data_IF_667579774961
#
_entry.id   IF_667579774961
#
_cell.length_a   1.000
_cell.length_b   1.000
_cell.length_c   1.000
_cell.angle_alpha   90.00
_cell.angle_beta   90.00
_cell.angle_gamma   90.00
#
_symmetry.space_group_name_H-M   'P 1'
#
loop_
_entity.id
_entity.type
_entity.pdbx_description
1 polymer ?
#
# COMPACT_ATOMS: atom_id res chain seq x y z
N UNK A 1 -6.99 -14.33 2.70
CA UNK A 1 -7.41 -13.52 1.28
C UNK A 1 -6.69 -12.15 1.81
N UNK A 2 -5.03 -11.69 1.35
CA UNK A 2 -4.80 -10.71 1.03
C UNK A 2 -5.60 -9.69 0.32
N UNK A 3 -5.81 -8.33 0.37
CA UNK A 3 -6.60 -7.81 -0.36
C UNK A 3 -5.87 -6.58 -0.81
N UNK A 4 -6.40 -5.74 -1.53
CA UNK A 4 -5.81 -4.72 -2.31
C UNK A 4 -5.00 -3.50 -1.43
N UNK A 5 -5.88 -3.23 -0.40
CA UNK A 5 -5.24 -2.37 0.56
C UNK A 5 -3.94 -2.88 1.80
N UNK A 6 -3.65 -3.93 1.37
CA UNK A 6 -2.30 -4.58 2.06
C UNK A 6 -0.81 -4.37 1.12
N UNK A 7 -1.25 -3.41 -0.10
CA UNK A 7 -0.52 -3.52 -1.36
C UNK A 7 -0.10 -1.66 -1.11
N UNK A 8 -1.10 -0.80 -0.82
CA UNK A 8 -1.48 0.56 -0.92
C UNK A 8 -2.09 1.26 0.44
N UNK A 9 -1.85 2.16 0.72
CA UNK A 9 -2.78 3.11 1.32
C UNK A 9 -3.35 4.69 1.00
N UNK A 10 -4.10 4.98 1.22
CA UNK A 10 -4.59 6.09 0.39
C UNK A 10 -4.69 7.10 1.44
N UNK A 11 -4.10 8.02 1.45
CA UNK A 11 -3.82 9.52 2.47
C UNK A 11 -5.72 10.06 2.00
N UNK A 12 -6.24 9.91 3.33
CA UNK A 12 -7.26 10.80 3.02
C UNK A 12 -6.59 12.30 3.35
N UNK A 13 -7.71 13.87 2.65
CA UNK A 13 -7.36 14.92 2.99
C UNK A 13 -8.54 14.70 3.78
N UNK A 14 -8.20 15.60 5.30
CA UNK A 14 -9.07 16.03 6.51
C UNK A 14 -9.64 16.96 5.90
N UNK A 15 -10.88 16.81 5.31
CA UNK A 15 -11.92 18.52 5.00
C UNK A 15 -12.15 18.77 6.70
N UNK A 16 -11.48 20.19 6.68
CA UNK A 16 -12.40 20.71 7.90
C UNK A 16 -13.46 20.80 7.95
N UNK A 17 -14.49 20.20 8.68
CA UNK A 17 -15.79 20.32 8.64
C UNK A 17 -16.29 18.51 9.99
N UNK A 18 -15.70 18.85 10.62
CA UNK A 18 -16.60 17.98 11.78
C UNK A 18 -16.97 18.38 13.33
N UNK A 19 -17.83 18.69 13.61
CA UNK A 19 -18.71 19.07 14.77
C UNK A 19 -18.35 18.32 15.73
N UNK A 20 -17.81 19.00 16.75
CA UNK A 20 -18.08 18.12 18.06
C UNK A 20 -18.85 17.15 18.26
N UNK A 21 -18.96 15.81 18.61
CA UNK A 21 -19.50 14.75 19.74
C UNK A 21 -18.80 13.42 19.97
N UNK A 22 -18.29 13.73 21.22
CA UNK A 22 -18.20 12.40 22.29
C UNK A 22 -17.97 11.13 21.75
N UNK A 23 -16.71 11.00 22.11
CA UNK A 23 -15.62 9.71 22.36
C UNK A 23 -16.31 8.71 23.09
N UNK A 24 -16.49 7.50 22.51
CA UNK A 24 -17.04 6.40 23.21
C UNK A 24 -15.58 5.40 23.04
N UNK A 25 -15.16 5.36 24.50
CA UNK A 25 -13.51 4.53 24.11
C UNK A 25 -13.99 3.09 24.26
N UNK A 26 -13.35 2.46 23.50
CA UNK A 26 -13.07 0.96 23.96
C UNK A 26 -11.80 0.42 24.07
N UNK A 27 -11.00 0.34 24.86
CA UNK A 27 -10.16 -0.32 24.98
C UNK A 27 -9.85 -1.91 25.35
N UNK A 28 -9.80 -2.61 24.58
CA UNK A 28 -9.25 -4.24 24.78
C UNK A 28 -8.03 -4.22 25.61
N UNK A 29 -8.38 -4.59 26.91
CA UNK A 29 -7.33 -4.45 27.88
C UNK A 29 -7.03 -6.52 28.25
N UNK A 30 -5.72 -6.66 27.66
CA UNK A 30 -5.11 -7.86 27.88
C UNK A 30 -4.11 -7.83 28.74
N UNK A 31 -4.58 -8.60 30.04
CA UNK A 31 -4.01 -8.57 31.85
C UNK A 31 -2.90 -9.56 31.22
N UNK A 32 -1.99 -9.82 31.35
CA UNK A 32 -1.09 -10.55 31.69
C UNK A 32 0.19 -9.85 32.91
N UNK A 33 -0.29 -10.11 33.79
CA UNK A 33 0.14 -9.82 35.31
C UNK A 33 -1.00 -11.31 36.12
N UNK A 34 -0.12 -12.54 36.49
CA UNK A 34 0.98 -12.96 37.11
C UNK A 34 1.08 -14.23 37.20
N UNK A 35 2.13 -15.09 37.47
CA UNK A 35 2.65 -15.36 38.41
C UNK A 35 4.29 -15.65 38.47
N UNK A 36 4.92 -15.22 39.67
CA UNK A 36 6.54 -15.06 39.93
C UNK A 36 6.67 -14.62 41.40
N UNK A 37 5.82 -14.99 42.84
CA UNK A 37 6.43 -14.55 44.30
C UNK A 37 7.29 -14.70 43.85
N UNK A 38 8.37 -13.55 44.69
CA UNK A 38 9.45 -13.38 45.15
C UNK A 38 9.99 -14.05 46.33
N UNK A 39 10.75 -15.05 46.00
CA UNK A 39 11.11 -16.41 47.26
C UNK A 39 11.23 -15.28 48.19
N UNK A 40 11.08 -15.52 49.71
CA UNK A 40 11.50 -14.61 50.81
C UNK A 40 12.40 -15.91 51.21
N UNK A 41 13.63 -15.22 51.51
CA UNK A 41 14.80 -16.06 52.32
C UNK A 41 14.98 -16.27 53.49
N UNK A 42 14.08 -17.06 53.87
CA UNK A 42 14.09 -17.28 55.90
C UNK A 42 15.64 -17.59 55.78
N UNK A 43 16.40 -16.42 56.56
CA UNK A 43 17.38 -16.88 57.37
C UNK A 43 17.18 -17.75 58.74
N UNK A 44 17.18 -18.65 58.52
CA UNK A 44 17.75 -19.58 59.44
C UNK A 44 19.05 -19.29 60.60
N UNK A 45 19.00 -19.01 61.75
CA UNK A 45 19.76 -18.92 62.54
C UNK A 45 20.96 -19.90 62.74
N UNK A 46 22.63 -19.82 61.89
CA UNK A 46 23.52 -20.65 62.19
C UNK A 46 24.49 -20.35 62.94
N UNK A 47 24.15 -21.06 64.40
CA UNK A 47 25.47 -21.65 65.14
C UNK A 47 25.95 -22.62 64.55
N UNK A 48 26.37 -22.84 63.81
CA UNK A 48 27.54 -23.50 63.51
C UNK A 48 27.71 -23.76 61.86
N UNK A 49 29.08 -23.06 61.16
CA UNK A 49 29.05 -22.76 60.15
C UNK A 49 30.51 -23.01 60.14
N UNK A 50 31.10 -24.91 59.84
CA UNK A 50 31.99 -25.28 59.90
C UNK A 50 32.74 -24.60 58.70
N UNK A 51 34.31 -23.85 58.29
CA UNK A 51 34.89 -23.12 57.47
C UNK A 51 35.05 -24.04 55.97
N UNK A 52 34.75 -25.78 55.84
CA UNK A 52 34.46 -26.36 54.92
C UNK A 52 32.84 -25.90 53.99
N UNK A 53 32.04 -25.58 54.62
CA UNK A 53 30.44 -25.28 54.45
C UNK A 53 30.79 -24.12 53.81
N UNK A 54 31.13 -22.95 53.77
CA UNK A 54 31.00 -21.70 53.52
C UNK A 54 31.91 -22.20 51.99
N UNK A 55 33.05 -23.03 51.74
CA UNK A 55 34.32 -22.87 50.67
C UNK A 55 33.02 -23.68 50.22
N UNK A 56 32.61 -24.81 50.01
CA UNK A 56 31.52 -25.78 49.13
C UNK A 56 30.49 -24.16 48.60
N UNK A 57 29.93 -24.16 49.39
CA UNK A 57 28.73 -22.90 48.71
C UNK A 57 29.27 -22.03 47.65
N UNK A 58 30.16 -21.40 48.35
CA UNK A 58 30.83 -20.29 47.23
C UNK A 58 31.32 -21.57 45.98
N UNK A 59 32.25 -22.23 45.90
CA UNK A 59 32.34 -22.98 44.92
C UNK A 59 31.36 -23.41 43.92
N UNK A 60 29.97 -24.16 44.63
CA UNK A 60 28.58 -24.03 44.29
C UNK A 60 28.07 -22.84 43.24
N UNK A 61 28.23 -22.02 44.18
CA UNK A 61 27.82 -20.26 43.98
C UNK A 61 28.45 -19.95 42.62
N UNK A 62 29.66 -20.07 42.67
CA UNK A 62 30.50 -19.75 41.33
C UNK A 62 30.66 -20.62 39.99
N UNK A 63 30.16 -22.11 40.53
CA UNK A 63 30.40 -22.73 39.21
C UNK A 63 28.56 -22.70 38.46
N UNK A 64 27.82 -22.34 39.31
CA UNK A 64 26.50 -22.27 39.02
C UNK A 64 26.44 -20.98 38.37
N UNK A 65 26.90 -19.47 38.85
CA UNK A 65 27.41 -18.44 38.27
C UNK A 65 27.81 -18.67 36.84
N UNK A 66 28.75 -19.48 36.59
CA UNK A 66 29.95 -19.60 35.54
C UNK A 66 28.57 -20.26 34.56
N UNK A 67 28.10 -20.90 34.97
CA UNK A 67 27.57 -22.02 33.88
C UNK A 67 25.98 -21.28 33.25
N UNK A 68 25.30 -20.45 34.62
CA UNK A 68 24.89 -19.32 34.09
C UNK A 68 25.09 -18.25 33.05
N UNK A 69 26.26 -17.36 33.36
CA UNK A 69 26.41 -16.33 32.42
C UNK A 69 27.19 -16.97 31.51
N UNK A 70 27.95 -17.84 31.40
CA UNK A 70 28.11 -18.51 29.92
C UNK A 70 27.10 -19.00 29.12
N UNK A 71 25.83 -18.74 29.40
CA UNK A 71 24.67 -19.20 28.67
C UNK A 71 24.17 -17.93 28.21
N UNK A 72 24.39 -16.85 29.15
CA UNK A 72 24.05 -15.29 28.62
C UNK A 72 24.93 -15.23 27.39
N UNK A 73 24.24 -15.20 25.66
CA UNK A 73 25.10 -14.50 24.89
C UNK A 73 25.24 -13.05 24.72
N UNK A 74 26.64 -12.92 24.45
CA UNK A 74 27.11 -11.60 24.63
C UNK A 74 26.39 -10.69 24.05
N UNK A 75 25.69 -9.34 24.39
CA UNK A 75 25.44 -8.34 23.65
C UNK A 75 25.32 -8.44 22.04
N UNK A 76 24.48 -8.77 21.10
CA UNK A 76 25.14 -9.01 20.17
C UNK A 76 24.82 -7.67 19.28
N UNK A 77 26.13 -6.86 18.81
CA UNK A 77 25.84 -5.76 17.94
C UNK A 77 25.09 -5.25 17.45
N UNK A 78 24.32 -3.96 17.56
CA UNK A 78 23.35 -3.61 16.93
C UNK A 78 23.12 -3.81 15.12
N UNK A 79 22.24 -4.64 14.40
CA UNK A 79 22.18 -4.69 13.36
C UNK A 79 22.21 -3.00 12.53
N UNK A 80 22.44 -2.74 11.11
CA UNK A 80 21.96 -1.85 10.43
C UNK A 80 20.76 -1.58 10.84
N UNK A 81 19.65 -2.46 10.79
CA UNK A 81 18.07 -2.11 10.99
C UNK A 81 17.95 -1.80 12.40
N UNK A 82 18.58 -2.54 13.40
CA UNK A 82 18.51 -2.07 14.79
C UNK A 82 18.91 -0.34 14.94
N UNK A 83 20.28 -0.51 14.36
CA UNK A 83 20.31 1.38 13.84
C UNK A 83 19.67 2.13 13.61
N UNK A 84 18.76 1.88 12.42
CA UNK A 84 18.08 2.50 11.76
C UNK A 84 16.70 2.59 12.41
N UNK A 85 15.96 1.91 13.21
CA UNK A 85 14.85 1.94 13.69
C UNK A 85 14.99 2.64 15.11
N UNK A 86 16.21 2.50 15.49
CA UNK A 86 16.14 3.17 17.00
C UNK A 86 16.85 4.48 16.76
N UNK A 87 17.61 4.76 15.88
CA UNK A 87 18.12 6.43 15.85
C UNK A 87 17.40 7.17 14.54
N UNK A 88 16.87 7.19 13.55
CA UNK A 88 16.56 7.62 12.82
C UNK A 88 14.77 7.97 13.45
N UNK A 89 14.46 9.75 12.94
CA UNK A 89 12.73 9.56 13.04
C UNK A 89 12.30 8.52 12.48
N UNK A 90 12.24 8.46 11.12
CA UNK A 90 11.65 7.29 10.16
C UNK A 90 11.39 5.80 11.19
N UNK A 91 12.62 5.36 11.45
CA UNK A 91 12.50 4.22 11.87
C UNK A 91 11.90 4.34 13.41
N UNK A 92 11.95 5.33 14.14
CA UNK A 92 11.14 5.41 15.63
C UNK A 92 10.03 5.48 14.88
N UNK A 93 9.45 6.50 14.23
CA UNK A 93 8.02 6.09 13.41
C UNK A 93 7.47 5.12 13.23
N UNK A 94 8.20 4.64 12.34
CA UNK A 94 7.94 2.62 12.44
C UNK A 94 7.54 2.06 13.34
N UNK A 95 8.66 1.77 14.13
CA UNK A 95 8.50 1.25 15.67
C UNK A 95 7.62 1.57 16.40
N UNK A 96 6.98 2.78 16.87
CA UNK A 96 6.40 3.43 17.29
C UNK A 96 5.07 4.70 16.92
N UNK A 97 4.04 3.96 16.70
CA UNK A 97 3.42 4.85 15.35
C UNK A 97 2.25 6.01 15.86
N UNK A 98 2.68 6.20 17.53
CA UNK A 98 1.87 6.98 18.20
C UNK A 98 3.06 8.30 18.68
N UNK A 99 4.19 8.24 18.31
CA UNK A 99 5.71 8.88 18.21
C UNK A 99 5.36 10.31 18.39
N UNK A 100 5.81 11.16 19.49
CA UNK A 100 5.47 12.38 19.21
C UNK A 100 6.75 13.56 18.86
N UNK A 101 6.62 13.79 17.59
CA UNK A 101 8.05 14.29 17.36
C UNK A 101 8.41 15.40 17.96
N UNK A 102 9.79 16.01 18.45
CA UNK A 102 10.12 17.21 18.87
C UNK A 102 9.67 18.26 18.18
N UNK A 103 9.56 19.62 18.21
CA UNK A 103 9.19 20.55 17.62
C UNK A 103 10.39 20.75 16.21
N UNK A 104 11.80 20.47 16.43
CA UNK A 104 13.11 20.48 15.67
C UNK A 104 12.79 19.15 14.79
N UNK A 105 12.76 18.14 15.53
CA UNK A 105 12.40 16.98 14.55
C UNK A 105 11.53 17.71 13.23
N UNK A 106 10.08 17.83 13.71
CA UNK A 106 9.34 18.57 13.18
C UNK A 106 9.78 19.14 11.77
N UNK A 107 10.36 20.51 12.52
CA UNK A 107 11.44 21.62 11.33
C UNK A 107 12.15 20.45 10.71
N UNK A 108 13.09 19.85 10.67
CA UNK A 108 13.83 18.84 10.13
C UNK A 108 13.26 18.45 8.78
N UNK A 109 12.18 17.68 9.15
CA UNK A 109 10.94 17.07 8.33
C UNK A 109 10.51 18.14 7.18
N UNK A 110 9.91 19.46 7.80
CA UNK A 110 9.34 20.20 6.60
C UNK A 110 10.67 20.79 6.07
N UNK A 111 11.92 20.92 6.40
CA UNK A 111 13.06 21.74 5.35
C UNK A 111 13.28 20.64 4.82
N UNK A 112 12.95 19.73 4.21
CA UNK A 112 13.63 18.41 3.64
C UNK A 112 12.26 18.21 2.18
N UNK A 113 11.13 18.68 2.99
CA UNK A 113 10.03 18.66 2.06
C UNK A 113 10.47 19.86 0.56
N UNK A 114 10.82 21.22 1.38
CA UNK A 114 11.00 22.02 0.41
C UNK A 114 12.36 22.01 -0.75
N UNK A 115 12.96 21.46 -0.61
CA UNK A 115 14.20 20.93 -1.63
C UNK A 115 13.42 20.38 -2.99
N UNK A 116 12.64 20.02 -2.52
CA UNK A 116 11.66 18.48 -3.69
C UNK A 116 11.02 19.54 -4.85
N UNK A 117 10.93 21.02 -4.77
CA UNK A 117 10.26 21.54 -5.59
C UNK A 117 10.57 22.16 -6.99
N UNK A 118 11.76 22.06 -7.40
CA UNK A 118 12.61 23.15 -8.30
C UNK A 118 12.40 22.29 -9.61
N UNK A 119 12.58 21.58 -10.23
CA UNK A 119 13.13 20.57 -11.74
C UNK A 119 11.77 20.56 -12.25
N UNK A 120 11.31 21.26 -13.43
CA UNK A 120 10.34 20.54 -14.32
C UNK A 120 10.74 19.65 -15.11
N UNK A 121 11.74 19.26 -15.17
CA UNK A 121 12.78 18.07 -16.03
C UNK A 121 13.58 17.52 -15.06
N UNK A 122 12.98 16.47 -14.17
CA UNK A 122 13.94 15.80 -13.03
C UNK A 122 14.02 14.57 -13.11
N UNK A 123 14.78 14.38 -13.86
CA UNK A 123 15.20 12.52 -14.53
C UNK A 123 15.73 12.20 -13.14
N UNK A 124 16.54 12.08 -12.32
CA UNK A 124 16.76 12.08 -11.56
C UNK A 124 15.97 11.02 -10.38
N UNK A 125 14.67 11.43 -10.91
CA UNK A 125 13.97 9.86 -10.30
C UNK A 125 13.91 9.11 -10.62
N UNK A 126 14.14 8.63 -11.90
CA UNK A 126 15.18 7.42 -12.28
C UNK A 126 16.31 6.86 -12.01
N UNK A 127 17.12 7.71 -11.94
CA UNK A 127 18.44 7.39 -11.76
C UNK A 127 18.88 6.64 -10.60
N UNK A 128 18.08 6.41 -9.51
CA UNK A 128 18.26 5.58 -8.11
C UNK A 128 18.07 3.84 -8.74
N UNK A 129 19.68 3.71 -9.07
CA UNK A 129 19.47 2.35 -9.37
C UNK A 129 19.61 1.63 -7.89
N UNK A 130 18.11 1.10 -8.16
CA UNK A 130 17.90 0.23 -7.26
C UNK A 130 18.30 -0.94 -7.55
N UNK A 131 18.72 -2.20 -7.31
CA UNK A 131 19.23 -3.47 -7.42
C UNK A 131 17.91 -4.16 -8.03
N UNK A 132 17.48 -4.55 -9.17
CA UNK A 132 16.55 -5.00 -9.64
C UNK A 132 17.19 -6.86 -9.81
N UNK A 133 16.50 -7.50 -9.14
CA UNK A 133 16.24 -8.99 -9.33
C UNK A 133 15.68 -9.52 -10.25
N UNK A 134 16.68 -10.51 -11.25
CA UNK A 134 16.32 -11.25 -12.47
C UNK A 134 14.57 -11.91 -12.05
N UNK A 135 13.89 -11.89 -10.81
CA UNK A 135 12.84 -12.23 -11.40
C UNK A 135 11.51 -10.63 -11.33
N UNK A 136 12.28 -9.65 -11.28
CA UNK A 136 11.39 -8.58 -11.57
C UNK A 136 11.75 -8.17 -12.45
N UNK A 137 12.44 -8.64 -13.20
CA UNK A 137 12.41 -8.26 -15.09
C UNK A 137 11.83 -9.30 -15.50
N UNK A 138 11.55 -10.57 -15.25
CA UNK A 138 10.40 -11.37 -15.82
C UNK A 138 9.07 -11.49 -15.76
N UNK A 139 8.94 -10.41 -14.67
CA UNK A 139 7.68 -10.90 -13.96
C UNK A 139 6.98 -8.97 -14.24
N UNK A 140 6.98 -8.72 -14.94
CA UNK A 140 6.71 -6.76 -15.28
C UNK A 140 5.14 -6.90 -14.43
N UNK A 141 4.98 -5.58 -14.08
CA UNK A 141 3.73 -5.48 -13.94
C UNK A 141 3.12 -3.80 -14.18
N UNK A 142 2.16 -3.87 -14.33
CA UNK A 142 1.46 -2.81 -14.82
C UNK A 142 0.40 -1.75 -14.11
N UNK A 143 0.35 -0.66 -14.10
CA UNK A 143 -0.58 0.51 -13.06
C UNK A 143 -1.19 1.57 -13.63
N UNK A 144 -1.84 1.74 -13.29
CA UNK A 144 -2.90 3.04 -13.97
C UNK A 144 -2.44 3.84 -12.73
N UNK A 145 -2.18 5.23 -12.81
CA UNK A 145 -1.86 6.53 -11.46
C UNK A 145 -3.15 7.61 -12.12
N UNK A 146 -4.65 7.98 -11.26
CA UNK A 146 -5.38 8.72 -11.59
C UNK A 146 -5.18 10.12 -10.74
N UNK A 147 -4.17 10.93 -11.63
CA UNK A 147 -3.79 12.34 -10.53
C UNK A 147 -4.40 13.54 -11.10
N UNK A 148 -5.08 14.89 -9.84
CA UNK A 148 -5.75 15.69 -10.09
C UNK A 148 -4.70 17.21 -9.74
N UNK A 149 -4.04 16.60 -8.90
CA UNK A 149 -3.14 17.46 -7.74
C UNK A 149 -2.23 16.74 -7.09
N UNK A 150 -0.86 17.71 -6.27
CA UNK A 150 -0.31 17.50 -5.80
C UNK A 150 0.99 16.72 -6.55
N UNK A 151 1.85 17.59 -7.03
CA UNK A 151 3.02 16.86 -7.77
C UNK A 151 3.84 15.98 -6.67
N UNK A 152 4.57 16.29 -5.65
CA UNK A 152 5.10 15.76 -4.81
C UNK A 152 4.27 14.33 -4.17
N UNK A 153 3.20 14.08 -4.11
CA UNK A 153 3.07 12.91 -3.65
C UNK A 153 2.58 12.02 -4.67
N UNK A 154 2.70 12.53 -5.82
CA UNK A 154 2.70 11.62 -7.53
C UNK A 154 4.47 11.23 -7.58
N UNK A 155 5.53 12.06 -7.28
CA UNK A 155 6.55 12.19 -7.62
C UNK A 155 7.32 11.26 -6.47
N UNK A 156 6.71 11.36 -5.18
CA UNK A 156 7.18 9.81 -4.45
C UNK A 156 6.38 8.83 -4.45
N UNK A 157 5.30 8.65 -4.56
CA UNK A 157 4.61 7.18 -5.20
C UNK A 157 5.14 6.86 -6.45
N UNK A 158 5.82 7.58 -7.42
CA UNK A 158 6.81 6.97 -8.76
C UNK A 158 7.72 6.72 -7.99
N UNK A 159 8.31 7.22 -7.71
CA UNK A 159 9.68 7.07 -6.83
C UNK A 159 9.39 5.77 -6.69
N UNK A 160 8.25 5.48 -5.29
CA UNK A 160 8.40 4.14 -4.79
C UNK A 160 8.08 3.00 -5.66
N UNK A 161 7.15 3.20 -6.70
CA UNK A 161 7.08 2.35 -7.40
C UNK A 161 7.48 1.91 -8.44
N UNK A 162 8.34 2.42 -9.61
CA UNK A 162 8.97 2.56 -10.55
C UNK A 162 10.35 1.51 -10.53
N UNK A 163 10.03 0.77 -11.77
CA UNK A 163 10.86 -0.33 -12.03
C UNK A 163 11.17 -0.08 -13.80
N UNK A 164 11.71 -0.43 -14.15
CA UNK A 164 12.51 -0.25 -15.64
C UNK A 164 11.60 -1.44 -16.30
N UNK A 165 11.18 -2.52 -15.96
CA UNK A 165 10.59 -3.74 -16.18
C UNK A 165 8.91 -3.24 -16.36
N UNK A 166 8.48 -2.40 -15.10
CA UNK A 166 7.22 -2.52 -15.31
C UNK A 166 6.80 -1.50 -16.13
N UNK A 167 5.24 -1.13 -16.35
CA UNK A 167 4.18 -0.41 -17.28
C UNK A 167 3.68 0.39 -16.59
N UNK A 168 3.62 1.88 -16.85
CA UNK A 168 2.88 3.06 -15.88
C UNK A 168 1.88 3.90 -16.69
N UNK A 169 0.49 3.88 -16.84
CA UNK A 169 -0.15 5.07 -17.57
C UNK A 169 -0.51 6.04 -16.76
N UNK A 170 -0.76 7.38 -16.68
CA UNK A 170 -0.41 8.63 -15.68
C UNK A 170 -2.02 8.83 -16.86
N UNK A 171 -3.24 8.88 -15.84
CA UNK A 171 -4.18 9.80 -16.38
C UNK A 171 -4.10 11.18 -15.30
N UNK A 172 -3.75 12.33 -16.20
CA UNK A 172 -3.70 13.54 -15.70
C UNK A 172 -5.10 14.20 -16.05
N UNK A 173 -5.90 14.57 -15.04
CA UNK A 173 -7.54 14.85 -15.03
C UNK A 173 -7.26 16.42 -16.25
N UNK A 174 -8.39 16.07 -16.52
CA UNK A 174 -8.49 17.49 -17.66
C UNK A 174 -8.35 19.01 -16.76
N UNK A 175 -8.96 18.88 -15.56
CA UNK A 175 -9.49 19.78 -14.81
C UNK A 175 -8.41 20.59 -13.83
N UNK A 176 -7.31 19.68 -13.60
CA UNK A 176 -5.62 20.17 -13.30
C UNK A 176 -4.95 21.26 -13.90
N UNK A 177 -4.44 21.87 -13.40
CA UNK A 177 -3.58 23.19 -13.97
C UNK A 177 -2.43 22.62 -14.79
N UNK A 178 -2.47 23.60 -15.97
CA UNK A 178 -1.59 22.92 -17.15
C UNK A 178 -0.26 22.70 -16.53
N UNK A 179 0.51 23.45 -15.44
CA UNK A 179 1.65 23.26 -14.75
C UNK A 179 1.90 21.80 -14.13
N UNK A 180 0.64 21.08 -14.02
CA UNK A 180 0.72 19.81 -13.38
C UNK A 180 0.98 18.78 -14.92
N UNK A 181 0.00 18.88 -15.65
CA UNK A 181 0.22 18.73 -16.39
C UNK A 181 1.47 18.39 -17.39
N UNK A 182 2.07 19.19 -17.33
CA UNK A 182 2.99 19.53 -18.42
C UNK A 182 4.88 19.24 -17.41
N UNK A 183 4.52 19.12 -16.10
CA UNK A 183 5.29 18.85 -15.38
C UNK A 183 5.32 17.32 -15.25
N UNK A 184 4.38 16.52 -15.22
CA UNK A 184 3.87 15.00 -15.36
C UNK A 184 4.86 14.78 -16.94
N UNK A 185 4.34 14.57 -18.01
CA UNK A 185 4.92 15.21 -18.72
C UNK A 185 6.30 14.93 -19.01
N UNK A 186 6.86 15.67 -19.28
CA UNK A 186 8.29 16.20 -19.04
C UNK A 186 9.10 15.10 -18.06
N UNK A 187 8.48 14.80 -16.45
CA UNK A 187 9.12 13.87 -16.24
C UNK A 187 9.11 12.06 -17.05
N UNK A 188 7.90 12.13 -17.45
CA UNK A 188 7.40 10.87 -18.55
C UNK A 188 8.33 10.53 -19.46
N UNK A 189 8.98 11.77 -19.88
CA UNK A 189 10.07 11.79 -21.31
C UNK A 189 11.35 11.08 -21.05
N UNK A 190 11.23 11.21 -19.74
CA UNK A 190 12.58 10.50 -19.49
C UNK A 190 12.89 9.22 -19.55
N UNK A 191 11.78 8.01 -19.73
CA UNK A 191 11.91 7.08 -19.92
C UNK A 191 10.71 6.56 -20.75
N UNK A 192 10.85 5.07 -21.00
CA UNK A 192 10.09 4.63 -22.03
C UNK A 192 8.46 3.78 -21.69
N UNK A 193 8.82 3.44 -20.70
CA UNK A 193 7.65 2.50 -20.02
C UNK A 193 6.51 3.65 -19.00
N UNK A 194 6.74 4.55 -19.10
CA UNK A 194 5.44 5.68 -18.71
C UNK A 194 4.58 6.48 -20.51
N UNK A 195 3.35 6.17 -20.00
CA UNK A 195 2.47 6.29 -20.91
C UNK A 195 1.43 7.11 -20.18
N UNK A 196 1.47 8.57 -21.26
CA UNK A 196 0.29 9.11 -21.34
C UNK A 196 -1.13 8.80 -22.19
N UNK A 197 -2.39 8.98 -21.97
CA UNK A 197 -3.16 9.02 -22.64
C UNK A 197 -3.93 10.03 -23.49
N UNK A 198 -3.75 9.64 -24.75
CA UNK A 198 -3.90 10.75 -25.92
C UNK A 198 -5.16 11.72 -25.74
N UNK A 199 -6.56 11.76 -24.79
CA UNK A 199 -7.49 12.04 -24.40
C UNK A 199 -7.52 12.28 -22.63
N UNK A 200 -7.40 13.48 -22.81
CA UNK A 200 -7.61 13.66 -21.20
C UNK A 200 -9.34 13.89 -20.46
N UNK A 201 -9.96 13.18 -19.17
CA UNK A 201 -10.87 13.48 -19.30
C UNK A 201 -11.12 14.17 -18.21
N UNK A 202 -12.59 14.56 -17.75
CA UNK A 202 -12.89 15.74 -16.26
C UNK A 202 -13.28 15.05 -15.27
N UNK A 203 -12.35 14.50 -14.52
CA UNK A 203 -13.17 13.27 -13.31
C UNK A 203 -13.76 14.19 -12.47
N UNK A 204 -14.77 13.41 -12.58
CA UNK A 204 -15.80 14.06 -11.15
C UNK A 204 -15.87 12.42 -10.36
N UNK A 205 -16.10 13.37 -8.96
CA UNK A 205 -16.15 12.11 -7.84
C UNK A 205 -17.27 11.33 -8.13
N UNK A 206 -17.61 10.06 -7.48
CA UNK A 206 -18.65 9.36 -7.48
C UNK A 206 -18.99 9.39 -9.35
N UNK A 207 -18.94 9.37 -10.30
CA UNK A 207 -19.66 9.96 -11.89
C UNK A 207 -18.40 8.54 -12.51
N UNK A 208 -18.91 8.65 -13.08
CA UNK A 208 -18.58 7.66 -14.53
C UNK A 208 -17.13 7.88 -15.10
N UNK A 209 -16.72 9.01 -15.32
CA UNK A 209 -15.49 9.82 -15.28
C UNK A 209 -14.52 9.24 -14.74
N UNK A 210 -14.41 8.37 -13.99
CA UNK A 210 -13.55 7.79 -12.86
C UNK A 210 -13.29 6.47 -13.85
N UNK A 211 -14.22 5.86 -13.97
CA UNK A 211 -13.57 4.56 -14.79
C UNK A 211 -13.13 4.89 -16.73
N UNK A 212 -13.96 6.45 -16.71
CA UNK A 212 -13.57 6.64 -17.89
C UNK A 212 -12.07 6.72 -18.06
N UNK A 213 -11.26 7.24 -17.31
CA UNK A 213 -9.97 7.65 -17.22
C UNK A 213 -9.13 6.17 -16.96
N UNK A 214 -9.83 5.08 -16.25
CA UNK A 214 -8.90 4.21 -16.22
C UNK A 214 -8.92 3.36 -17.04
N UNK A 215 -10.11 3.04 -17.70
CA UNK A 215 -10.21 2.65 -19.35
C UNK A 215 -8.82 2.98 -20.18
N UNK A 216 -8.82 4.42 -20.02
CA UNK A 216 -7.86 4.89 -21.45
C UNK A 216 -6.95 4.34 -20.96
N UNK A 217 -6.01 4.69 -19.65
CA UNK A 217 -5.21 3.91 -19.48
C UNK A 217 -4.82 2.72 -19.78
N UNK A 218 -5.55 1.38 -18.96
CA UNK A 218 -6.09 0.53 -19.55
C UNK A 218 -5.43 -0.16 -20.69
N UNK A 219 -6.04 0.61 -21.95
CA UNK A 219 -6.33 0.59 -23.00
C UNK A 219 -4.88 0.91 -23.60
N UNK A 220 -4.13 1.81 -23.26
CA UNK A 220 -2.29 2.13 -23.18
C UNK A 220 -1.68 0.86 -22.90
N UNK A 221 -2.01 0.88 -21.73
CA UNK A 221 -1.19 -0.79 -21.28
C UNK A 221 -1.28 -2.32 -21.79
N UNK A 222 -2.56 -2.45 -22.38
CA UNK A 222 -2.85 -2.72 -23.29
C UNK A 222 -1.88 -2.99 -24.73
N UNK A 223 -2.11 -1.83 -25.62
CA UNK A 223 -0.94 -1.55 -26.40
C UNK A 223 0.30 -1.97 -26.39
N UNK A 224 1.18 -1.35 -25.63
CA UNK A 224 2.39 -1.10 -25.22
C UNK A 224 3.04 -2.04 -25.23
N UNK A 225 2.45 -3.67 -24.49
CA UNK A 225 2.97 -4.36 -24.06
C UNK A 225 1.83 -6.05 -24.03
N UNK A 226 2.44 -6.99 -24.65
CA UNK A 226 1.87 -8.66 -24.07
C UNK A 226 2.04 -8.62 -23.16
N UNK A 227 2.92 -8.61 -22.07
CA UNK A 227 4.36 -9.43 -21.80
C UNK A 227 3.72 -9.08 -19.59
N UNK A 228 3.08 -7.79 -19.56
CA UNK A 228 3.23 -7.89 -18.07
C UNK A 228 1.69 -8.49 -17.65
N UNK A 229 2.18 -9.39 -15.82
CA UNK A 229 1.27 -10.05 -15.80
C UNK A 229 0.42 -9.49 -15.16
N UNK A 230 0.43 -8.48 -14.07
CA UNK A 230 -0.88 -8.02 -13.38
C UNK A 230 -1.24 -6.27 -13.58
N UNK A 231 -2.43 -5.74 -12.85
CA UNK A 231 -2.65 -4.20 -13.30
C UNK A 231 -3.16 -4.08 -12.18
N UNK A 232 -2.94 -2.75 -11.40
CA UNK A 232 -3.31 -1.78 -10.38
C UNK A 232 -3.71 -0.90 -10.55
N UNK A 233 -4.75 0.11 -10.21
CA UNK A 233 -5.01 1.49 -10.41
C UNK A 233 -5.05 2.03 -9.07
N UNK A 234 -4.43 2.89 -9.01
CA UNK A 234 -4.01 3.66 -8.35
C UNK A 234 -4.81 5.21 -7.99
N UNK A 235 -4.60 5.68 -7.11
CA UNK A 235 -4.53 7.56 -6.89
C UNK A 235 -3.38 7.50 -6.58
N UNK A 236 -3.00 9.34 -6.87
CA UNK A 236 -1.73 9.96 -6.90
C UNK A 236 -1.02 10.29 -5.39
N UNK A 237 -2.85 9.91 -4.07
CA UNK A 237 -2.70 9.64 -2.78
C UNK A 237 -2.24 8.18 -2.27
N UNK A 238 -2.30 7.40 -3.00
CA UNK A 238 -1.60 6.26 -3.09
C UNK A 238 0.00 6.07 -2.29
N UNK A 239 -0.39 5.21 -1.54
CA UNK A 239 1.33 4.32 -0.92
C UNK A 239 1.31 3.37 -0.82
N UNK A 240 2.38 2.60 -1.45
CA UNK A 240 3.18 0.86 -1.76
C UNK A 240 3.61 1.09 0.33
N UNK A 241 3.11 -0.34 0.76
CA UNK A 241 3.72 -1.10 1.86
C UNK A 241 4.28 -2.31 1.66
N UNK A 242 4.37 -2.82 0.12
CA UNK A 242 5.46 -3.30 0.04
C UNK A 242 6.39 -2.82 -1.19
N UNK A 243 7.59 -3.70 -0.81
CA UNK A 243 8.63 -3.59 -2.46
C UNK A 243 8.31 -4.25 -3.49
N UNK A 244 8.60 -3.91 -4.58
CA UNK A 244 8.13 -4.62 -5.93
C UNK A 244 8.64 -6.05 -5.90
N UNK A 245 9.44 -6.45 -5.32
CA UNK A 245 9.79 -7.77 -5.25
C UNK A 245 9.30 -8.77 -4.21
N UNK A 246 8.56 -8.00 -3.20
CA UNK A 246 7.69 -8.86 -2.43
C UNK A 246 6.21 -8.85 -3.25
N UNK A 247 5.85 -7.99 -3.77
CA UNK A 247 4.80 -7.48 -4.89
C UNK A 247 4.58 -8.91 -5.33
N UNK A 248 5.73 -9.22 -6.59
CA UNK A 248 5.67 -10.48 -7.52
C UNK A 248 5.76 -11.32 -6.57
N UNK A 249 6.21 -11.71 -5.27
CA UNK A 249 5.90 -12.93 -4.82
C UNK A 249 4.95 -13.29 -4.27
N UNK A 250 4.27 -12.33 -3.58
CA UNK A 250 2.80 -12.08 -3.54
C UNK A 250 2.06 -12.87 -4.64
N UNK A 251 2.07 -12.06 -6.30
CA UNK A 251 1.05 -12.64 -7.24
C UNK A 251 1.32 -13.58 -7.49
N UNK A 252 2.53 -14.19 -7.71
CA UNK A 252 2.94 -15.72 -8.03
C UNK A 252 2.29 -16.49 -6.93
N UNK A 253 1.48 -16.26 -5.51
CA UNK A 253 1.07 -16.88 -4.83
C UNK A 253 -0.84 -16.58 -5.38
N UNK A 254 -1.08 -16.11 -5.81
CA UNK A 254 -2.17 -15.56 -6.79
C UNK A 254 -2.71 -16.41 -7.47
N UNK A 255 -2.02 -17.16 -8.49
CA UNK A 255 -1.99 -17.92 -9.38
C UNK A 255 -2.79 -17.83 -10.09
N UNK A 256 -2.74 -16.08 -10.93
CA UNK A 256 -3.46 -15.90 -12.04
C UNK A 256 -4.86 -15.35 -11.56
N UNK A 257 -5.17 -15.17 -10.34
CA UNK A 257 -6.67 -14.87 -9.93
C UNK A 257 -6.37 -13.29 -9.70
N UNK A 258 -7.36 -12.11 -10.23
CA UNK A 258 -8.02 -11.06 -9.53
C UNK A 258 -8.05 -11.13 -8.10
N UNK A 259 -7.66 -9.58 -8.10
CA UNK A 259 -8.22 -9.38 -6.02
C UNK A 259 -8.91 -8.65 -6.22
N UNK A 260 -10.46 -8.57 -6.33
CA UNK A 260 -11.87 -7.64 -6.44
C UNK A 260 -12.53 -8.03 -4.94
N UNK A 261 -12.66 -6.84 -4.38
CA UNK A 261 -14.21 -7.13 -3.10
C UNK A 261 -15.18 -6.89 -3.77
N UNK A 262 -16.06 -8.19 -3.73
CA UNK A 262 -17.53 -8.03 -4.38
C UNK A 262 -18.24 -8.93 -3.42
N UNK A 263 -19.28 -7.78 -3.09
CA UNK A 263 -20.41 -7.94 -1.51
C UNK A 263 -21.35 -7.53 -2.62
N UNK A 264 -22.70 -8.55 -2.50
CA UNK A 264 -24.17 -8.48 -2.42
C UNK A 264 -24.19 -7.38 -2.54
N UNK A 265 -25.13 -6.33 -3.67
CA UNK A 265 -25.77 -4.96 -3.31
C UNK A 265 -27.14 -4.85 -3.76
N UNK A 266 -27.48 -4.87 -2.40
CA UNK A 266 -29.18 -5.19 -2.64
C UNK A 266 -30.16 -3.55 -2.67
N UNK A 267 -29.28 -2.65 -2.83
CA UNK A 267 -29.91 -1.29 -3.02
C UNK A 267 -29.94 -0.82 -4.66
N UNK A 268 -31.35 -0.22 -4.75
CA UNK A 268 -31.30 -0.02 -6.36
C UNK A 268 -30.89 1.85 -6.47
N UNK A 269 -30.47 2.53 -5.21
CA UNK A 269 -30.18 3.96 -5.63
C UNK A 269 -29.29 4.25 -6.22
N UNK A 270 -28.21 3.99 -6.46
CA UNK A 270 -26.88 3.52 -7.71
C UNK A 270 -27.55 4.04 -9.22
N UNK A 271 -28.20 3.09 -9.04
CA UNK A 271 -28.64 2.94 -10.82
C UNK A 271 -29.18 4.01 -11.45
N UNK A 272 -30.07 4.71 -10.65
CA UNK A 272 -30.68 5.99 -11.14
C UNK A 272 -32.11 6.06 -12.54
N UNK A 273 -32.81 5.04 -11.82
CA UNK A 273 -34.04 4.18 -12.10
C UNK A 273 -33.59 3.77 -13.64
N UNK A 274 -32.54 3.45 -14.00
CA UNK A 274 -32.08 2.97 -15.57
C UNK A 274 -32.59 1.64 -15.84
N UNK A 275 -33.07 0.99 -16.70
CA UNK A 275 -33.43 -0.36 -17.39
C UNK A 275 -32.14 -1.23 -17.37
N UNK A 276 -32.37 -1.80 -16.78
CA UNK A 276 -30.97 -3.08 -16.90
C UNK A 276 -31.17 -3.84 -18.38
N UNK A 277 -29.90 -3.65 -19.20
CA UNK A 277 -29.79 -4.54 -20.50
C UNK A 277 -29.82 -5.83 -19.93
N UNK A 278 -30.25 -6.80 -21.32
CA UNK A 278 -30.71 -8.23 -21.06
C UNK A 278 -29.58 -8.79 -20.86
N UNK A 279 -28.26 -8.57 -21.37
CA UNK A 279 -27.08 -8.97 -21.05
C UNK A 279 -26.29 -9.42 -19.73
N UNK A 280 -27.13 -7.89 -18.85
CA UNK A 280 -27.03 -8.01 -17.49
C UNK A 280 -27.66 -8.68 -16.31
N UNK A 281 -27.61 -9.40 -15.66
CA UNK A 281 -28.29 -10.16 -14.57
C UNK A 281 -28.16 -9.70 -13.28
N UNK A 282 -29.57 -9.55 -12.23
CA UNK A 282 -28.88 -9.27 -10.68
C UNK A 282 -28.49 -10.67 -9.77
N UNK A 283 -27.92 -10.42 -8.51
CA UNK A 283 -27.60 -9.29 -7.95
C UNK A 283 -26.57 -8.48 -8.27
N UNK A 284 -26.81 -7.22 -8.01
CA UNK A 284 -25.47 -6.25 -8.37
C UNK A 284 -24.39 -6.21 -7.17
N UNK A 285 -22.97 -6.26 -7.37
CA UNK A 285 -22.17 -6.30 -7.05
C UNK A 285 -21.10 -5.20 -6.68
N UNK A 286 -20.95 -4.20 -5.25
CA UNK A 286 -20.32 -3.50 -4.74
C UNK A 286 -18.59 -4.25 -4.75
N UNK A 287 -17.61 -3.10 -4.80
CA UNK A 287 -16.72 -3.48 -3.78
C UNK A 287 -16.01 -2.35 -3.49
N UNK A 288 -14.73 -2.38 -3.75
CA UNK A 288 -13.54 -0.99 -3.52
C UNK A 288 -13.50 -0.46 -4.88
N UNK A 289 -12.72 0.52 -4.63
CA UNK A 289 -12.27 1.54 -5.77
C UNK A 289 -10.97 0.62 -6.30
N UNK A 290 -10.16 0.01 -4.93
CA UNK A 290 -8.71 -0.26 -5.85
C UNK A 290 -9.01 -1.84 -6.64
N UNK A 291 -8.48 -2.32 -7.29
CA UNK A 291 -8.60 -3.65 -7.82
C UNK A 291 -7.24 -3.64 -8.16
N UNK A 292 -7.01 -5.69 -8.29
CA UNK A 292 -6.17 -6.17 -8.64
C UNK A 292 -6.73 -6.98 -10.10
N UNK A 293 -5.94 -6.74 -10.82
CA UNK A 293 -6.34 -7.33 -12.83
C UNK A 293 -5.72 -8.16 -13.02
N UNK A 294 -5.47 -9.36 -13.14
CA UNK A 294 -4.95 -9.73 -14.13
C UNK A 294 -4.50 -9.60 -15.69
N UNK A 295 -3.57 -9.69 -16.68
CA UNK A 295 -3.83 -9.23 -17.74
C UNK A 295 -4.79 -9.77 -18.62
N UNK A 296 -4.99 -10.98 -18.72
CA UNK A 296 -6.13 -11.30 -18.96
C UNK A 296 -8.14 -10.92 -18.96
N UNK A 297 -7.93 -10.50 -17.78
CA UNK A 297 -8.69 -9.96 -17.08
C UNK A 297 -9.29 -8.01 -18.02
N UNK A 298 -7.98 -7.72 -17.95
CA UNK A 298 -7.75 -6.51 -18.66
C UNK A 298 -8.15 -6.55 -19.89
N UNK A 299 -7.84 -7.60 -20.65
CA UNK A 299 -8.07 -7.83 -22.03
C UNK A 299 -9.26 -8.01 -22.12
N UNK A 300 -10.34 -9.06 -21.50
CA UNK A 300 -11.49 -9.49 -21.21
C UNK A 300 -12.84 -8.25 -21.29
N UNK A 301 -12.33 -7.47 -20.53
CA UNK A 301 -13.06 -6.24 -20.19
C UNK A 301 -13.32 -5.15 -21.25
N UNK A 302 -12.30 -5.17 -22.19
CA UNK A 302 -12.17 -4.06 -23.52
C UNK A 302 -12.46 -5.24 -24.62
N UNK A 303 -13.02 -6.17 -24.45
CA UNK A 303 -13.30 -7.23 -25.99
C UNK A 303 -14.77 -7.75 -25.77
N UNK A 304 -15.50 -8.18 -24.71
CA UNK A 304 -16.55 -8.81 -24.12
C UNK A 304 -17.71 -7.72 -24.48
N UNK A 305 -18.27 -8.37 -25.35
CA UNK A 305 -19.61 -7.44 -25.28
C UNK A 305 -20.07 -7.39 -24.32
N UNK A 306 -20.63 -8.32 -23.06
CA UNK A 306 -21.36 -8.29 -21.89
C UNK A 306 -20.97 -6.86 -20.77
N UNK A 307 -19.19 -7.26 -20.79
CA UNK A 307 -18.22 -6.13 -20.02
C UNK A 307 -18.11 -4.53 -21.05
N UNK A 308 -18.73 -4.90 -22.29
CA UNK A 308 -18.61 -3.49 -23.22
C UNK A 308 -19.88 -2.75 -22.17
N UNK A 309 -21.76 -3.72 -22.35
CA UNK A 309 -22.46 -3.44 -22.03
C UNK A 309 -23.06 -2.66 -20.36
N UNK A 310 -21.90 -3.44 -19.83
CA UNK A 310 -22.12 -3.30 -18.15
C UNK A 310 -21.44 -1.58 -18.24
N UNK A 311 -20.31 -1.37 -18.72
CA UNK A 311 -19.86 -0.44 -19.02
C UNK A 311 -20.48 1.03 -19.32
N UNK A 312 -21.20 0.69 -20.53
CA UNK A 312 -22.08 1.69 -21.21
C UNK A 312 -23.27 1.83 -20.27
N UNK A 313 -23.92 0.96 -19.38
CA UNK A 313 -24.66 0.52 -18.36
C UNK A 313 -24.27 1.84 -17.46
N UNK A 314 -23.26 2.05 -17.27
CA UNK A 314 -22.97 2.50 -15.27
C UNK A 314 -23.07 4.05 -16.10
N UNK A 315 -22.69 4.30 -17.32
CA UNK A 315 -22.63 5.62 -17.59
C UNK A 315 -23.59 6.15 -17.44
N UNK A 316 -23.89 7.02 -16.48
CA UNK A 316 -25.09 7.66 -15.89
C UNK A 316 -25.97 7.18 -14.51
N UNK A 317 -25.14 6.02 -13.96
CA UNK A 317 -24.98 5.87 -12.74
C UNK A 317 -24.14 6.57 -11.45
N UNK A 318 -24.63 6.31 -10.09
CA UNK A 318 -23.57 6.84 -9.13
C UNK A 318 -22.62 5.79 -8.53
N UNK A 319 -21.43 6.73 -8.73
CA UNK A 319 -20.79 5.66 -8.13
C UNK A 319 -19.76 4.29 -8.58
N UNK A 320 -19.64 4.24 -9.89
CA UNK A 320 -20.08 3.01 -11.07
C UNK A 320 -18.64 2.33 -10.66
N UNK A 321 -17.50 3.14 -10.26
CA UNK A 321 -16.10 2.78 -10.23
C UNK A 321 -16.03 1.72 -9.06
N UNK A 322 -17.18 1.74 -8.40
CA UNK A 322 -17.25 0.36 -6.69
C UNK A 322 -18.25 -0.36 -6.96
N UNK A 323 -18.32 -0.80 -8.77
CA UNK A 323 -19.10 -1.88 -8.99
C UNK A 323 -19.08 -2.22 -10.35
N UNK A 324 -18.31 -1.88 -11.34
CA UNK A 324 -18.03 -2.52 -12.60
C UNK A 324 -17.06 -3.45 -12.27
N UNK A 325 -15.79 -3.90 -11.67
CA UNK A 325 -14.55 -4.71 -11.63
C UNK A 325 -15.50 -5.61 -10.68
N UNK A 326 -16.38 -5.06 -9.81
CA UNK A 326 -16.86 -6.52 -8.31
C UNK A 326 -18.03 -7.12 -9.43
N UNK A 327 -19.09 -6.87 -10.16
CA UNK A 327 -20.21 -7.43 -10.98
C UNK A 327 -18.83 -8.27 -11.95
N UNK A 328 -18.31 -7.69 -12.44
CA UNK A 328 -17.53 -8.54 -14.37
C UNK A 328 -16.88 -10.13 -12.89
N UNK A 329 -16.58 -9.71 -11.88
CA UNK A 329 -15.47 -10.69 -11.26
C UNK A 329 -16.52 -11.88 -10.38
N UNK A 330 -17.80 -11.60 -10.49
CA UNK A 330 -18.77 -12.53 -10.16
C UNK A 330 -19.73 -13.25 -11.11
N UNK A 331 -19.72 -13.05 -12.41
CA UNK A 331 -19.88 -13.67 -13.79
C UNK A 331 -18.90 -15.04 -13.53
N UNK A 332 -19.96 -16.01 -14.26
CA UNK A 332 -19.26 -17.62 -14.35
C UNK A 332 -18.45 -17.36 -15.67
N UNK A 333 -17.63 -18.02 -15.92
CA UNK A 333 -17.41 -18.32 -17.62
C UNK A 333 -18.33 -19.23 -18.11
N UNK A 334 -18.32 -18.83 -19.22
CA UNK A 334 -19.93 -18.97 -20.04
C UNK A 334 -19.08 -20.10 -21.19
#
# INVERSE_FOLDING_TARGET
MLRTRFFYVTRRALSNNAKQNHEKRFCLNFDLSTPYTKPSVLLHDTSDCNRHTLCIGLAVYFLVWFTIFRSTSWPKSATKLDTFLNTTICGRLIQHPNLALTKNESIQLEHQMQTYFSFPKDCSLYTSQRIISPEELTYPLAFTILIHTNLDQFDFLLKTIYRKSNYYCIHVDLKAPATLYEAIKNRSSCVTNIYLPKRRVHVAWGQFSILEAEHLCQQELLKQSTTWKYYFNLANSDIPLKTNFELIQILKLYNNQNDITSLPYTSYHRQNNRTLPSSLSLPFYKGEFHVLLTRSAVEYIHTNNRAIDLYNFLNGTSVPDEHYYSMINRWKET
#
